data_IF_101902358766
#
_entry.id   IF_101902358766
#
_cell.length_a   1.000
_cell.length_b   1.000
_cell.length_c   1.000
_cell.angle_alpha   90.00
_cell.angle_beta   90.00
_cell.angle_gamma   90.00
#
_symmetry.space_group_name_H-M   'P 1'
#
loop_
_entity.id
_entity.type
_entity.pdbx_description
1 polymer ?
#
# COMPACT_ATOMS: atom_id res chain seq x y z
N UNK A 1 -24.65 13.36 16.59
CA UNK A 1 -23.74 12.78 16.96
C UNK A 1 -22.83 11.69 16.61
N UNK A 2 -21.97 11.45 16.47
CA UNK A 2 -21.40 10.23 16.87
C UNK A 2 -20.58 9.98 14.93
N UNK A 3 -19.93 10.66 14.37
CA UNK A 3 -19.30 10.02 13.44
C UNK A 3 -18.36 8.82 14.22
N UNK A 4 -18.44 7.86 13.80
CA UNK A 4 -17.71 6.56 14.17
C UNK A 4 -16.35 6.81 13.79
N UNK A 5 -15.48 7.55 14.54
CA UNK A 5 -13.91 7.59 14.07
C UNK A 5 -13.25 6.24 14.71
N UNK A 6 -13.73 5.06 14.36
CA UNK A 6 -12.13 3.88 13.88
C UNK A 6 -11.28 4.10 14.56
N UNK A 7 -10.49 4.54 15.48
CA UNK A 7 -9.14 4.70 15.59
C UNK A 7 -8.02 3.84 15.25
N UNK A 8 -8.50 3.29 14.37
CA UNK A 8 -7.30 2.24 13.25
C UNK A 8 -6.54 3.26 12.39
N UNK A 9 -5.95 4.05 13.41
CA UNK A 9 -4.53 5.18 12.74
C UNK A 9 -3.89 4.06 12.39
N UNK A 10 -3.31 3.92 11.12
CA UNK A 10 -2.27 3.42 9.84
C UNK A 10 -1.62 4.41 9.88
N UNK A 11 0.34 3.65 9.83
CA UNK A 11 1.22 4.32 10.15
C UNK A 11 1.12 5.36 8.46
N UNK A 12 1.16 6.68 8.28
CA UNK A 12 1.53 7.19 6.93
C UNK A 12 2.51 6.69 6.07
N UNK A 13 3.65 6.27 6.82
CA UNK A 13 4.88 5.51 6.37
C UNK A 13 5.42 4.57 6.79
N UNK A 14 6.51 3.85 6.38
CA UNK A 14 6.92 2.78 6.69
C UNK A 14 8.22 1.85 6.17
N UNK A 15 9.16 1.75 6.42
CA UNK A 15 10.16 1.27 6.48
C UNK A 15 10.12 0.06 5.31
N UNK A 16 10.59 0.27 3.92
CA UNK A 16 10.62 -1.40 3.15
C UNK A 16 11.88 -1.12 2.12
N UNK A 17 13.04 -1.43 2.77
CA UNK A 17 14.14 -1.80 2.38
C UNK A 17 14.42 -2.50 1.16
N UNK A 18 13.40 -3.32 0.85
CA UNK A 18 13.27 -4.14 -0.59
C UNK A 18 13.23 -3.01 -1.63
N UNK A 19 14.22 -3.15 -2.75
CA UNK A 19 13.51 -2.55 -4.23
C UNK A 19 12.83 -3.51 -4.75
N UNK A 20 12.60 -3.05 -6.30
CA UNK A 20 11.48 -3.68 -6.95
C UNK A 20 11.54 -5.16 -7.50
N UNK A 21 12.78 -5.55 -7.71
CA UNK A 21 13.27 -6.96 -8.03
C UNK A 21 12.85 -7.39 -7.14
N UNK A 22 13.03 -7.39 -5.42
CA UNK A 22 13.03 -8.13 -4.23
C UNK A 22 11.12 -8.43 -4.04
N UNK A 23 10.96 -7.32 -4.93
CA UNK A 23 9.53 -7.10 -4.24
C UNK A 23 8.46 -8.45 -5.43
N UNK A 24 9.40 -8.26 -6.74
CA UNK A 24 9.32 -8.95 -7.99
C UNK A 24 9.23 -10.62 -7.47
N UNK A 25 10.06 -10.92 -6.81
CA UNK A 25 10.38 -11.84 -6.04
C UNK A 25 9.71 -12.58 -5.05
N UNK A 26 8.97 -11.87 -4.33
CA UNK A 26 8.66 -11.95 -2.82
C UNK A 26 7.16 -12.16 -3.56
N UNK A 27 6.91 -11.89 -4.59
CA UNK A 27 5.25 -11.64 -5.29
C UNK A 27 5.37 -12.87 -5.79
N UNK A 28 6.36 -13.43 -6.28
CA UNK A 28 6.17 -14.19 -7.50
C UNK A 28 5.52 -13.41 -8.87
N UNK A 29 5.45 -12.05 -9.00
CA UNK A 29 5.14 -11.22 -10.19
C UNK A 29 6.83 -10.92 -10.76
N UNK A 30 6.39 -10.26 -12.32
CA UNK A 30 7.35 -10.15 -12.75
C UNK A 30 7.92 -8.64 -12.79
N UNK A 31 8.96 -8.58 -12.78
CA UNK A 31 10.01 -6.81 -12.04
C UNK A 31 8.80 -5.58 -12.79
N UNK A 32 8.60 -6.21 -13.99
CA UNK A 32 7.65 -5.10 -15.05
C UNK A 32 6.12 -4.74 -14.60
N UNK A 33 5.73 -5.91 -13.80
CA UNK A 33 3.87 -5.94 -13.39
C UNK A 33 4.50 -5.45 -11.89
N UNK A 34 5.22 -5.29 -11.37
CA UNK A 34 5.79 -4.43 -9.94
C UNK A 34 5.93 -3.01 -10.50
N UNK A 35 6.80 -2.79 -11.05
CA UNK A 35 6.89 -1.17 -11.74
C UNK A 35 5.77 -0.81 -11.87
N UNK A 36 5.08 -1.06 -12.70
CA UNK A 36 3.50 -0.88 -13.65
C UNK A 36 2.57 -0.79 -12.22
N UNK A 37 2.49 -1.43 -11.00
CA UNK A 37 1.59 -1.06 -10.20
C UNK A 37 2.10 0.17 -9.04
N UNK A 38 3.39 0.23 -8.85
CA UNK A 38 3.99 0.89 -8.08
C UNK A 38 3.82 2.64 -8.79
N UNK A 39 4.01 2.41 -10.14
CA UNK A 39 3.84 3.65 -10.73
C UNK A 39 2.17 4.10 -11.01
N UNK A 40 1.17 3.05 -11.04
CA UNK A 40 -0.32 3.51 -10.61
C UNK A 40 -0.30 3.73 -9.83
N UNK A 41 -0.07 3.13 -8.42
CA UNK A 41 -0.15 3.78 -6.80
C UNK A 41 0.42 5.27 -6.96
N UNK A 42 1.50 5.66 -7.73
CA UNK A 42 2.03 7.19 -7.28
C UNK A 42 1.36 7.99 -8.73
N UNK A 43 0.61 7.74 -9.24
CA UNK A 43 0.26 8.61 -9.98
C UNK A 43 -1.55 8.80 -9.67
N UNK A 44 -2.26 7.62 -8.86
CA UNK A 44 -3.52 7.64 -8.58
C UNK A 44 -3.30 8.26 -6.83
N UNK A 45 -1.71 8.90 -6.65
CA UNK A 45 -1.42 9.71 -5.01
C UNK A 45 -1.89 8.44 -3.66
N UNK A 46 -2.32 7.46 -4.21
CA UNK A 46 -2.57 6.58 -3.19
C UNK A 46 -1.46 6.46 -2.35
N UNK A 47 0.31 5.83 -2.91
CA UNK A 47 1.05 5.69 -2.35
C UNK A 47 2.65 5.74 -3.09
N UNK A 48 3.42 6.39 -2.19
CA UNK A 48 4.65 6.85 -3.18
C UNK A 48 5.86 5.51 -2.21
N UNK A 49 6.86 5.34 -3.16
CA UNK A 49 7.95 4.25 -3.01
C UNK A 49 9.20 5.21 -3.06
N UNK A 50 9.76 5.17 -2.29
CA UNK A 50 11.11 6.09 -2.16
C UNK A 50 12.16 6.14 -1.16
N UNK A 51 13.40 5.73 -1.47
CA UNK A 51 14.83 5.59 -0.45
C UNK A 51 14.64 4.82 0.16
N UNK A 52 13.76 3.84 -0.10
CA UNK A 52 13.24 2.46 1.01
C UNK A 52 12.41 2.45 2.09
N UNK A 53 11.60 3.61 1.75
CA UNK A 53 10.07 3.83 2.21
C UNK A 53 9.32 4.12 2.02
N UNK A 54 8.03 3.33 2.46
CA UNK A 54 6.90 3.69 1.71
C UNK A 54 5.81 4.76 2.14
N UNK A 55 4.96 5.60 1.66
CA UNK A 55 4.60 6.81 1.76
C UNK A 55 3.04 6.46 1.57
N UNK A 56 1.75 6.13 2.33
CA UNK A 56 0.59 6.14 2.81
C UNK A 56 0.32 7.45 2.55
N UNK A 57 -0.64 8.07 1.46
CA UNK A 57 -1.51 9.37 1.51
C UNK A 57 -2.73 9.04 1.60
N UNK A 58 -3.22 7.76 0.77
CA UNK A 58 -4.87 7.63 0.92
C UNK A 58 -5.24 6.23 1.61
N UNK A 59 -5.52 5.70 2.99
CA UNK A 59 -5.55 4.94 3.55
C UNK A 59 -6.86 4.53 2.74
N UNK A 60 -8.21 4.77 2.41
CA UNK A 60 -8.83 4.57 2.32
C UNK A 60 -9.24 4.06 0.88
N UNK A 61 -8.92 5.09 -0.03
CA UNK A 61 -8.63 4.71 -1.42
C UNK A 61 -7.39 3.16 -1.88
N UNK A 62 -6.56 3.03 -1.20
CA UNK A 62 -5.41 2.26 -0.64
C UNK A 62 -6.20 0.87 -0.61
N UNK A 63 -7.25 0.93 0.66
CA UNK A 63 -8.32 -0.46 0.74
C UNK A 63 -9.38 -0.52 0.01
N UNK A 64 -9.63 0.67 -0.63
CA UNK A 64 -10.69 0.13 -1.73
C UNK A 64 -9.93 -0.87 -3.50
N UNK A 65 -8.94 -0.10 -3.47
CA UNK A 65 -7.63 -0.91 -5.21
C UNK A 65 -7.38 -2.04 -4.32
N UNK A 66 -6.86 -2.25 -2.87
CA UNK A 66 -6.16 -3.65 -2.86
C UNK A 66 -7.28 -4.54 -3.11
N UNK A 67 -9.02 -4.34 -2.78
CA UNK A 67 -9.77 -5.24 -2.76
C UNK A 67 -9.83 -5.64 -0.97
N UNK A 68 -9.21 -5.13 0.04
CA UNK A 68 -8.56 -5.48 0.97
C UNK A 68 -10.48 -5.49 2.12
N UNK A 69 -10.63 -6.96 2.37
CA UNK A 69 -11.67 -7.03 3.48
C UNK A 69 -10.97 -7.26 4.79
N UNK A 70 -11.41 -6.49 5.50
CA UNK A 70 -11.08 -6.34 7.09
C UNK A 70 -11.97 -7.43 7.66
N UNK A 71 -12.55 -8.62 7.32
CA UNK A 71 -12.71 -9.70 7.96
C UNK A 71 -11.85 -10.50 7.68
N UNK A 72 -10.75 -10.26 7.24
CA UNK A 72 -9.44 -11.69 7.07
C UNK A 72 -8.61 -11.49 8.26
N UNK A 73 -8.44 -10.32 9.10
CA UNK A 73 -7.36 -10.03 10.14
C UNK A 73 -8.36 -9.89 11.39
N UNK A 74 -9.51 -10.48 11.40
CA UNK A 74 -10.31 -10.19 12.94
C UNK A 74 -10.83 -11.50 13.41
N UNK A 75 -10.36 -12.30 12.47
CA UNK A 75 -10.70 -14.08 12.82
C UNK A 75 -9.09 -14.20 13.81
#
# INVERSE_FOLDING_TARGET
CRAHRSATSYPDRFACPLNQAELADALGLSAVHVSRVLKTLRETGLASFRNGVVELHDHAGLIETAGFDRSYISS
#
